data_IF_732592998432
#
_entry.id   IF_732592998432
#
_cell.length_a   1.000
_cell.length_b   1.000
_cell.length_c   1.000
_cell.angle_alpha   90.00
_cell.angle_beta   90.00
_cell.angle_gamma   90.00
#
_symmetry.space_group_name_H-M   'P 1'
#
loop_
_entity.id
_entity.type
_entity.pdbx_description
1 polymer ?
#
# COMPACT_ATOMS: atom_id res chain seq x y z
N UNK A 1 17.60 -13.92 -5.34
CA UNK A 1 16.04 -13.43 -5.52
C UNK A 1 15.98 -12.70 -4.49
N UNK A 2 15.52 -11.47 -5.07
CA UNK A 2 15.00 -10.18 -4.06
C UNK A 2 14.06 -10.84 -3.56
N UNK A 3 14.11 -10.36 -2.24
CA UNK A 3 12.99 -10.48 -1.37
C UNK A 3 11.54 -9.59 -1.94
N UNK A 4 10.60 -10.15 -1.91
CA UNK A 4 9.27 -8.89 -2.61
C UNK A 4 9.23 -8.16 -1.24
N UNK A 5 8.76 -6.79 -1.65
CA UNK A 5 8.11 -5.93 -0.77
C UNK A 5 6.82 -6.93 -0.06
N UNK A 6 6.25 -6.36 1.12
CA UNK A 6 5.13 -6.98 1.24
C UNK A 6 4.51 -5.68 2.00
N UNK A 7 2.99 -5.39 1.82
CA UNK A 7 2.09 -4.56 2.75
C UNK A 7 1.03 -5.52 3.21
N UNK A 8 0.78 -5.54 4.33
CA UNK A 8 -0.06 -6.00 5.41
C UNK A 8 -0.72 -5.29 6.20
N UNK A 9 -0.54 -3.74 5.77
CA UNK A 9 -1.08 -2.62 6.93
C UNK A 9 -0.70 -2.47 8.53
N UNK A 10 0.51 -3.24 8.68
CA UNK A 10 0.68 -2.83 10.34
C UNK A 10 2.17 -1.85 10.05
N UNK A 11 2.69 -1.53 9.10
CA UNK A 11 4.04 -1.04 8.91
C UNK A 11 3.11 0.39 8.48
N UNK A 12 3.48 1.89 8.69
CA UNK A 12 2.94 2.55 7.96
C UNK A 12 2.70 2.81 6.73
N UNK A 13 2.22 3.19 6.04
CA UNK A 13 2.03 3.08 4.66
C UNK A 13 3.30 4.43 4.46
N UNK A 14 3.26 5.41 4.69
CA UNK A 14 4.48 6.33 4.04
C UNK A 14 5.59 5.67 3.91
N UNK A 15 6.02 4.72 4.98
CA UNK A 15 7.60 4.24 4.85
C UNK A 15 7.29 3.18 3.89
N UNK A 16 6.24 1.81 3.92
CA UNK A 16 6.18 0.81 2.74
C UNK A 16 6.26 1.88 1.16
N UNK A 17 5.99 2.79 1.03
CA UNK A 17 5.98 3.43 -0.25
C UNK A 17 7.14 4.17 -0.81
N UNK A 18 8.10 4.75 0.51
CA UNK A 18 9.39 5.17 -0.08
C UNK A 18 10.32 3.83 -0.19
N UNK A 19 10.32 2.99 0.67
CA UNK A 19 11.11 1.72 -0.01
C UNK A 19 10.69 1.15 -1.28
N UNK A 20 9.01 1.30 -1.48
CA UNK A 20 8.42 0.85 -2.80
C UNK A 20 9.03 1.68 -3.96
N UNK A 21 9.32 2.89 -3.68
CA UNK A 21 9.69 4.15 -4.76
C UNK A 21 11.02 3.38 -5.29
N UNK A 22 11.71 3.37 -3.76
CA UNK A 22 13.51 3.34 -4.48
C UNK A 22 13.32 2.11 -4.91
N UNK A 23 13.07 0.58 -4.49
CA UNK A 23 13.05 -0.18 -5.25
C UNK A 23 12.37 0.12 -6.75
N UNK A 24 11.46 0.73 -6.67
CA UNK A 24 10.84 0.96 -8.28
C UNK A 24 11.95 1.97 -8.88
N UNK A 25 12.69 2.81 -8.37
CA UNK A 25 13.52 3.30 -9.25
C UNK A 25 14.58 2.42 -9.63
N UNK A 26 15.08 1.89 -8.56
CA UNK A 26 16.23 0.75 -9.31
C UNK A 26 15.98 -0.42 -10.42
N UNK A 27 14.70 -0.85 -10.48
CA UNK A 27 14.21 -1.94 -11.60
C UNK A 27 13.67 -0.77 -12.54
N UNK A 28 13.63 0.16 -12.33
CA UNK A 28 13.09 1.19 -13.81
C UNK A 28 11.40 0.67 -13.97
N UNK A 29 10.45 0.92 -12.87
CA UNK A 29 9.57 0.63 -13.18
C UNK A 29 8.44 1.42 -13.52
N UNK A 30 7.55 1.85 -14.37
CA UNK A 30 6.89 3.21 -14.23
C UNK A 30 5.58 2.53 -14.71
N UNK A 31 4.50 3.25 -14.76
CA UNK A 31 3.39 3.28 -14.98
C UNK A 31 2.72 1.80 -14.30
N UNK A 32 1.51 1.46 -15.31
CA UNK A 32 1.19 0.48 -15.43
C UNK A 32 1.84 -0.52 -14.82
N UNK A 33 3.25 -0.96 -15.03
CA UNK A 33 4.13 -2.34 -13.93
C UNK A 33 4.69 -1.81 -12.82
N UNK A 34 4.75 -0.55 -12.28
CA UNK A 34 4.86 -0.13 -10.90
C UNK A 34 3.31 -0.28 -10.36
N UNK A 35 2.23 -0.01 -10.76
CA UNK A 35 1.06 -0.43 -10.68
C UNK A 35 0.70 -1.68 -10.07
N UNK A 36 0.92 -2.51 -11.23
CA UNK A 36 1.07 -4.14 -10.82
C UNK A 36 2.06 -5.04 -9.76
N UNK A 37 2.64 -3.88 -9.39
CA UNK A 37 3.92 -4.70 -8.64
C UNK A 37 3.30 -3.89 -7.38
N UNK A 38 2.56 -2.66 -7.08
CA UNK A 38 1.86 -2.29 -5.73
C UNK A 38 1.09 -3.19 -5.60
N UNK A 39 0.03 -4.00 -6.34
CA UNK A 39 -0.88 -4.66 -6.41
C UNK A 39 -0.28 -6.12 -5.90
N UNK A 40 0.45 -6.16 -6.92
CA UNK A 40 1.20 -7.70 -5.90
C UNK A 40 1.68 -7.88 -4.56
N UNK A 41 2.33 -6.50 -4.09
CA UNK A 41 2.79 -6.75 -3.01
C UNK A 41 1.76 -6.20 -1.47
N UNK A 42 0.26 -5.85 -2.19
CA UNK A 42 -0.61 -6.18 -0.89
C UNK A 42 -0.62 -7.43 -0.47
N UNK A 43 -1.18 -7.54 0.60
CA UNK A 43 -1.45 -8.90 1.24
C UNK A 43 -2.43 -7.89 2.61
N UNK A 44 -3.29 -9.24 3.04
CA UNK A 44 -4.06 -9.29 3.82
C UNK A 44 -5.00 -7.75 3.92
N UNK A 45 -4.99 -7.42 5.44
CA UNK A 45 -5.89 -6.14 5.54
C UNK A 45 -5.63 -5.09 3.92
N UNK A 46 -4.31 -5.05 3.57
CA UNK A 46 -4.34 -4.02 2.85
C UNK A 46 -4.83 -4.50 1.14
N UNK A 47 -4.74 -5.94 0.91
CA UNK A 47 -5.14 -5.99 -0.15
C UNK A 47 -6.99 -6.11 -0.35
N UNK A 48 -7.45 -5.93 1.03
CA UNK A 48 -8.73 -5.62 1.20
C UNK A 48 -9.36 -4.46 0.46
N UNK A 49 -8.50 -3.05 0.42
CA UNK A 49 -8.88 -2.32 -0.53
C UNK A 49 -9.51 -2.16 -2.03
N UNK A 50 -9.19 -3.50 -2.11
CA UNK A 50 -8.85 -3.82 -3.91
C UNK A 50 -10.60 -4.20 -4.44
N UNK A 51 -11.50 -4.48 -3.58
CA UNK A 51 -12.43 -4.51 -3.75
C UNK A 51 -13.10 -3.95 -4.47
N UNK A 52 -13.00 -2.63 -3.33
CA UNK A 52 -13.39 -1.07 -3.89
C UNK A 52 -12.93 -0.39 -4.51
N UNK A 53 -11.88 -1.01 -5.45
CA UNK A 53 -11.69 -0.42 -6.51
C UNK A 53 -11.81 -0.84 -8.69
N UNK A 54 -11.95 -0.52 -8.79
CA UNK A 54 -12.86 -0.85 -10.72
C UNK A 54 -11.33 -1.86 -10.90
N UNK A 55 -11.68 -2.87 -11.36
CA UNK A 55 -10.23 -3.59 -12.50
C UNK A 55 -10.30 -2.94 -13.49
N UNK A 56 -10.71 -2.28 -14.33
CA UNK A 56 -10.31 -1.20 -15.12
C UNK A 56 -9.13 -0.13 -14.94
N UNK A 57 -9.00 0.28 -13.93
CA UNK A 57 -8.98 1.52 -13.39
C UNK A 57 -7.76 1.30 -12.39
N UNK A 58 -6.05 0.47 -12.95
CA UNK A 58 -5.59 0.05 -12.37
C UNK A 58 -4.67 1.27 -12.46
N UNK A 59 -5.13 2.35 -12.55
CA UNK A 59 -4.29 4.07 -12.07
C UNK A 59 -3.69 3.62 -10.66
N UNK A 60 -2.25 3.82 -10.64
CA UNK A 60 -1.53 4.07 -9.54
C UNK A 60 -1.87 5.16 -8.30
N UNK A 61 -1.96 6.20 -8.93
CA UNK A 61 -2.62 6.84 -8.23
C UNK A 61 -3.76 6.81 -7.24
N UNK A 62 -4.78 6.07 -8.00
CA UNK A 62 -6.42 5.75 -7.23
C UNK A 62 -6.02 4.60 -5.99
N UNK A 63 -4.80 3.66 -6.42
CA UNK A 63 -4.35 2.64 -5.50
C UNK A 63 -3.71 3.71 -4.72
N UNK A 64 -3.02 4.32 -4.66
CA UNK A 64 -1.81 4.90 -3.59
C UNK A 64 -2.86 5.79 -2.88
N UNK A 65 -4.06 6.76 -3.62
CA UNK A 65 -4.87 6.97 -2.39
C UNK A 65 -5.74 6.55 -1.71
N UNK A 66 -6.53 5.43 -1.69
CA UNK A 66 -6.70 4.44 -1.44
C UNK A 66 -6.29 3.89 0.19
N UNK A 67 -4.83 3.49 -0.18
CA UNK A 67 -3.76 2.90 0.47
C UNK A 67 -3.71 4.33 1.68
N UNK A 68 -3.31 5.71 1.12
CA UNK A 68 -3.08 6.86 2.26
C UNK A 68 -4.21 7.42 3.09
N UNK A 69 -5.80 6.89 2.09
CA UNK A 69 -6.87 6.82 3.17
C UNK A 69 -7.18 5.93 4.56
N UNK A 70 -6.50 4.49 4.17
CA UNK A 70 -6.70 3.73 5.15
C UNK A 70 -5.76 3.26 6.38
N UNK A 71 -4.45 3.39 5.41
CA UNK A 71 -3.66 2.67 6.35
C UNK A 71 -1.90 4.40 6.34
N UNK A 72 -2.89 5.88 5.96
CA UNK A 72 -1.29 7.20 6.52
C UNK A 72 -1.42 7.32 7.77
N UNK A 73 -0.50 7.85 7.89
CA UNK A 73 0.38 8.03 9.62
C UNK A 73 -0.52 8.42 10.10
N UNK A 74 -2.03 8.94 10.35
CA UNK A 74 -3.09 9.11 11.12
C UNK A 74 -3.72 8.15 11.23
N UNK A 75 -3.78 6.87 10.62
CA UNK A 75 -4.58 5.75 11.34
C UNK A 75 -3.82 5.24 11.96
N UNK A 76 -2.44 5.06 12.60
CA UNK A 76 -1.71 4.46 13.57
C UNK A 76 -2.69 5.12 15.15
N UNK A 77 -2.48 6.34 15.03
CA UNK A 77 -3.03 6.98 15.73
C UNK A 77 -4.58 6.29 16.46
N UNK A 78 -5.02 6.40 15.72
CA UNK A 78 -6.70 5.62 15.48
C UNK A 78 -6.90 4.26 15.86
N UNK A 79 -5.89 3.61 15.28
CA UNK A 79 -5.37 2.13 16.05
C UNK A 79 -5.39 2.15 17.46
N UNK A 80 -4.43 2.72 18.08
CA UNK A 80 -4.15 2.57 19.39
C UNK A 80 -5.23 3.51 20.72
N UNK A 81 -6.22 4.10 19.69
CA UNK A 81 -7.06 5.07 20.56
C UNK A 81 -8.90 3.91 20.54
N UNK A 82 -8.44 2.90 19.61
CA UNK A 82 -9.63 2.09 19.43
C UNK A 82 -9.67 0.92 20.28
N UNK A 83 -8.46 0.38 20.39
CA UNK A 83 -7.92 -0.72 21.27
C UNK A 83 -7.68 -0.60 22.91
N UNK A 84 -7.46 0.85 23.06
CA UNK A 84 -7.81 1.03 24.61
C UNK A 84 -8.65 1.26 25.02
N UNK A 85 -9.86 1.05 24.93
CA UNK A 85 -10.98 0.95 25.43
C UNK A 85 -11.17 -0.47 26.04
N UNK A 86 -10.40 -0.79 27.19
CA UNK A 86 -11.29 -1.77 28.39
C UNK A 86 -11.01 -0.96 29.86
#
# INVERSE_FOLDING_TARGET
>A
MVKSLTFDGQTSWTVFKTQFDVVSSNYGWTGLVKASQLVASLRESAAEILQGIPSDLTDLTTIEKALEARFGDNHLTQFYRTELKT
#
